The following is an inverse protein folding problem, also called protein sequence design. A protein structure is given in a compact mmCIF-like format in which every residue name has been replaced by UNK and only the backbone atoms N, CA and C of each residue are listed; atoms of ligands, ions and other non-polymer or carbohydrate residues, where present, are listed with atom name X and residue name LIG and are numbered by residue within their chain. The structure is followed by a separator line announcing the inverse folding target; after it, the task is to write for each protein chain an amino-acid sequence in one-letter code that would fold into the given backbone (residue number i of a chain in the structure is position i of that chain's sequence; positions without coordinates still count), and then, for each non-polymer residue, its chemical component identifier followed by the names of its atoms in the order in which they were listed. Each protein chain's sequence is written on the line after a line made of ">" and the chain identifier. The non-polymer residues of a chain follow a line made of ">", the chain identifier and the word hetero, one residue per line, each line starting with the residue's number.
data_IF_479080008423
#
_entry.id   IF_479080008423
#
_cell.length_a   1.000
_cell.length_b   1.000
_cell.length_c   1.000
_cell.angle_alpha   90.00
_cell.angle_beta   90.00
_cell.angle_gamma   90.00
#
_symmetry.space_group_name_H-M   'P 1'
#
loop_
_entity.id
_entity.type
_entity.pdbx_description
1 polymer ?
#
# COMPACT_ATOMS: atom_id res chain seq x y z
N UNK A 1 1.97 -2.82 -7.98
CA UNK A 1 0.73 -1.74 -7.73
C UNK A 1 -0.23 -2.06 -7.18
N UNK A 2 -0.43 -3.31 -6.64
CA UNK A 2 -1.71 -3.44 -5.91
C UNK A 2 -1.52 -3.90 -4.37
N UNK A 3 0.14 -3.77 -4.24
CA UNK A 3 0.37 -3.86 -2.63
C UNK A 3 0.29 -2.73 -2.09
N UNK A 4 0.58 -1.49 -3.33
CA UNK A 4 0.44 -0.07 -2.55
C UNK A 4 -0.72 0.87 -2.11
N UNK A 5 -1.73 -0.20 -3.69
CA UNK A 5 -2.89 0.68 -3.25
C UNK A 5 -3.23 -0.03 -1.92
N UNK A 6 -3.86 -1.62 -2.06
CA UNK A 6 -4.32 -2.27 -0.89
C UNK A 6 -3.94 -2.16 0.56
N UNK A 7 -2.54 -1.91 0.70
CA UNK A 7 -1.75 -1.40 2.19
C UNK A 7 -1.73 -0.43 2.35
N UNK A 8 -2.37 0.52 1.21
CA UNK A 8 -1.65 2.32 1.32
C UNK A 8 -0.48 2.56 1.84
N UNK A 9 0.10 1.86 0.97
CA UNK A 9 1.79 2.10 0.92
C UNK A 9 1.98 3.73 0.68
N UNK A 10 3.14 4.34 1.41
CA UNK A 10 4.12 5.62 0.74
C UNK A 10 5.25 5.43 -0.06
N UNK A 11 4.80 6.08 -0.68
CA UNK A 11 6.13 5.92 -2.11
C UNK A 11 7.25 5.45 -1.27
N UNK A 12 7.97 6.20 -0.25
CA UNK A 12 9.42 5.52 0.67
C UNK A 12 8.48 4.24 1.51
N UNK A 13 7.77 3.88 1.76
CA UNK A 13 7.70 2.80 2.01
C UNK A 13 7.69 1.61 1.38
N UNK A 14 6.94 1.74 0.12
CA UNK A 14 7.11 0.90 -1.10
C UNK A 14 8.37 1.07 -1.43
N UNK A 15 9.32 1.70 -1.86
CA UNK A 15 10.84 1.48 -2.35
C UNK A 15 11.48 0.77 -1.22
N UNK A 16 11.07 0.56 0.05
CA UNK A 16 12.28 0.16 1.26
C UNK A 16 11.42 -1.57 1.46
N UNK A 17 10.55 -1.65 1.09
CA UNK A 17 9.92 -3.37 1.20
C UNK A 17 11.03 -3.94 1.22
N UNK A 18 11.24 -4.75 2.16
CA UNK A 18 12.53 -5.91 2.47
C UNK A 18 11.62 -7.39 2.47
N UNK A 19 12.53 -8.42 1.84
CA UNK A 19 11.78 -9.70 1.83
C UNK A 19 11.65 -10.06 3.34
N UNK A 20 11.83 -9.76 3.86
CA UNK A 20 11.72 -9.87 5.63
C UNK A 20 10.53 -9.73 5.86
N UNK A 21 10.24 -8.88 5.26
CA UNK A 21 8.67 -8.36 5.48
C UNK A 21 7.72 -9.05 5.54
N UNK A 22 7.97 -10.15 4.38
CA UNK A 22 6.53 -10.40 3.78
C UNK A 22 7.05 -12.13 4.68
N UNK A 23 6.11 -12.55 5.26
CA UNK A 23 5.75 -14.18 5.89
C UNK A 23 5.02 -14.64 4.59
N UNK A 24 5.29 -15.57 3.83
CA UNK A 24 4.56 -16.10 3.14
C UNK A 24 4.14 -17.55 3.53
N UNK A 25 3.97 -17.90 4.65
CA UNK A 25 3.43 -19.05 4.97
C UNK A 25 2.52 -18.20 6.59
N UNK A 26 2.68 -17.18 7.06
CA UNK A 26 1.72 -16.73 7.47
C UNK A 26 0.74 -15.42 6.93
N UNK A 27 0.86 -15.57 5.51
CA UNK A 27 0.45 -14.67 4.00
C UNK A 27 0.23 -13.18 4.80
N UNK A 28 1.34 -12.62 5.20
CA UNK A 28 1.29 -11.65 6.08
C UNK A 28 2.17 -10.84 5.50
N UNK A 29 2.13 -9.23 5.73
CA UNK A 29 3.47 -8.31 5.47
C UNK A 29 3.48 -7.27 6.60
N UNK A 30 4.82 -7.37 7.04
CA UNK A 30 5.01 -6.25 8.08
C UNK A 30 5.33 -5.07 6.93
N UNK A 31 4.13 -3.91 7.47
CA UNK A 31 4.81 -2.13 6.67
C UNK A 31 5.33 -1.63 7.81
N UNK A 32 6.28 -1.72 7.49
CA UNK A 32 7.43 -0.47 8.10
C UNK A 32 6.86 1.19 7.82
N UNK A 33 6.72 1.74 8.55
CA UNK A 33 6.15 2.84 8.03
C UNK A 33 7.13 3.78 8.13
N UNK A 34 7.09 5.03 7.71
CA UNK A 34 7.80 5.97 7.12
C UNK A 34 8.08 7.11 9.12
N UNK A 35 9.05 7.84 9.37
CA UNK A 35 9.36 8.49 10.64
C UNK A 35 7.60 9.14 10.83
N UNK A 36 7.46 8.31 12.74
CA UNK A 36 6.19 9.29 12.85
C UNK A 36 5.05 8.76 12.78
N UNK A 37 5.02 7.27 12.03
CA UNK A 37 3.83 6.49 11.88
C UNK A 37 3.73 4.93 12.67
N UNK A 38 2.74 4.54 12.43
CA UNK A 38 2.45 3.44 13.19
C UNK A 38 2.87 1.75 12.37
N UNK A 39 4.28 1.23 12.55
CA UNK A 39 4.12 0.00 11.80
C UNK A 39 3.57 -1.45 12.22
N UNK A 40 3.26 -2.23 11.34
CA UNK A 40 2.22 -3.55 12.17
C UNK A 40 1.92 -4.32 10.98
N UNK A 41 1.50 -5.34 11.27
CA UNK A 41 1.34 -6.54 10.61
C UNK A 41 0.25 -6.26 9.12
N UNK A 42 0.02 -6.62 7.96
CA UNK A 42 -1.14 -6.97 7.58
C UNK A 42 -0.97 -7.93 7.12
N UNK A 43 -2.59 -8.49 6.39
CA UNK A 43 -2.69 -9.78 5.69
C UNK A 43 -2.72 -9.57 4.31
N UNK A 44 -1.69 -10.36 3.69
CA UNK A 44 -1.78 -10.02 2.40
C UNK A 44 -2.95 -11.29 1.32
N UNK A 45 -3.39 -10.86 0.15
CA UNK A 45 -4.26 -11.53 -0.40
C UNK A 45 -3.33 -12.27 -1.41
N UNK A 46 -4.47 -13.30 -1.64
CA UNK A 46 -3.76 -14.79 -2.77
C UNK A 46 -3.25 -14.25 -3.75
N UNK A 47 -3.88 -13.05 -4.52
CA UNK A 47 -3.24 -12.80 -6.04
C UNK A 47 -2.02 -12.19 -5.15
N UNK A 48 -1.98 -11.21 -4.69
CA UNK A 48 -0.51 -10.80 -3.63
C UNK A 48 0.75 -11.48 -3.64
N UNK A 49 0.01 -12.69 -3.01
CA UNK A 49 1.19 -13.81 -2.76
C UNK A 49 1.70 -14.56 -3.72
N UNK A 50 0.72 -14.36 -4.87
CA UNK A 50 1.06 -15.50 -6.04
C UNK A 50 2.28 -14.60 -6.66
N UNK A 51 1.56 -12.94 -6.76
CA UNK A 51 2.76 -12.38 -7.71
C UNK A 51 3.76 -12.26 -7.07
N UNK A 52 4.00 -12.37 -5.90
CA UNK A 52 5.31 -11.80 -4.91
C UNK A 52 6.00 -13.32 -5.34
N UNK A 53 5.89 -14.31 -5.02
CA UNK A 53 6.25 -15.38 -5.30
C UNK A 53 6.65 -15.94 -6.47
N UNK A 54 6.02 -15.09 -7.61
CA UNK A 54 6.31 -15.63 -8.92
C UNK A 54 7.67 -14.03 -9.22
N UNK A 55 7.54 -13.27 -8.42
CA UNK A 55 8.87 -11.75 -8.93
C UNK A 55 9.90 -11.92 -7.83
N UNK A 56 9.62 -13.00 -6.87
CA UNK A 56 10.64 -13.45 -6.11
C UNK A 56 11.66 -14.49 -6.82
N UNK A 57 10.81 -15.53 -7.38
CA UNK A 57 11.61 -16.50 -8.33
C UNK A 57 12.59 -15.68 -9.68
N UNK A 58 11.78 -15.01 -10.04
CA UNK A 58 12.10 -14.14 -11.11
C UNK A 58 13.40 -13.63 -10.48
N UNK A 59 13.05 -12.66 -9.82
CA UNK A 59 14.48 -11.33 -9.59
C UNK A 59 15.84 -12.12 -8.79
N UNK A 60 15.80 -13.74 -8.94
CA UNK A 60 17.25 -13.95 -8.96
C UNK A 60 18.19 -13.82 -8.16
N UNK A 61 19.16 -12.39 -7.89
CA UNK A 61 19.35 -12.01 -7.00
C UNK A 61 19.02 -11.61 -5.75
N UNK A 62 19.25 -11.68 -4.69
CA UNK A 62 18.35 -11.48 -3.40
C UNK A 62 19.41 -10.87 -2.05
N UNK A 63 20.45 -10.70 -2.75
CA UNK A 63 21.84 -10.26 -1.05
C UNK A 63 21.12 -9.13 -1.16
N UNK A 64 20.69 -7.64 -1.48
CA UNK A 64 20.23 -6.47 -0.96
C UNK A 64 19.22 -6.65 -0.11
N UNK A 65 18.25 -7.81 -0.02
CA UNK A 65 17.36 -7.67 1.00
C UNK A 65 16.08 -7.00 0.67
N UNK A 66 16.45 -6.29 -0.61
CA UNK A 66 15.02 -5.10 -1.45
C UNK A 66 14.72 -6.08 -1.96
N UNK A 67 12.99 -5.99 -1.76
CA UNK A 67 12.22 -6.27 -2.97
C UNK A 67 12.23 -5.95 -3.93
N UNK A 68 11.91 -4.29 -4.49
CA UNK A 68 12.48 -3.78 -5.27
C UNK A 68 13.64 -3.32 -5.70
N UNK A 69 14.47 -4.27 -6.19
CA UNK A 69 15.93 -4.03 -6.10
C UNK A 69 16.55 -3.27 -7.92
N UNK A 70 17.29 -2.23 -8.36
CA UNK A 70 17.75 -1.61 -9.16
C UNK A 70 18.84 -2.37 -8.91
N UNK A 71 19.29 -1.70 -10.57
CA UNK A 71 20.28 -2.24 -11.16
C UNK A 71 21.97 -2.32 -10.38
N UNK A 72 21.91 -1.35 -9.45
CA UNK A 72 23.07 -1.28 -8.31
C UNK A 72 23.05 -1.99 -7.20
N UNK A 73 22.34 -3.01 -6.83
CA UNK A 73 21.89 -3.74 -5.59
C UNK A 73 21.39 -2.67 -4.92
N UNK A 74 20.78 -1.90 -4.67
CA UNK A 74 19.75 -1.06 -4.00
C UNK A 74 18.61 -1.04 -4.22
N UNK A 75 18.10 -0.50 -3.25
CA UNK A 75 16.34 -0.10 -3.55
C UNK A 75 16.11 0.49 -5.31
N UNK A 76 15.02 0.46 -5.76
CA UNK A 76 14.41 1.22 -7.05
C UNK A 76 14.25 3.25 -6.10
N UNK A 77 14.56 3.80 -6.96
CA UNK A 77 14.22 5.50 -6.30
C UNK A 77 12.96 5.61 -6.24
N UNK A 78 12.50 6.42 -4.82
CA UNK A 78 10.99 6.62 -5.13
C UNK A 78 10.61 7.36 -6.46
N UNK A 79 11.35 8.16 -7.24
CA UNK A 79 11.03 8.53 -8.58
C UNK A 79 10.98 7.24 -9.42
N UNK A 80 11.68 6.12 -9.70
CA UNK A 80 10.41 4.95 -10.25
C UNK A 80 9.48 4.47 -10.04
N UNK A 81 9.54 4.46 -9.17
CA UNK A 81 7.78 3.92 -8.79
C UNK A 81 6.86 4.95 -9.04
N UNK A 82 7.32 6.31 -8.53
CA UNK A 82 6.20 7.24 -9.47
C UNK A 82 6.17 7.42 -10.59
N UNK A 83 7.14 7.16 -11.72
CA UNK A 83 6.75 6.66 -12.57
C UNK A 83 5.69 5.83 -13.78
N UNK A 84 6.32 4.73 -12.59
CA UNK A 84 5.53 3.43 -12.99
C UNK A 84 4.23 3.55 -12.94
N UNK A 85 3.50 3.90 -11.47
CA UNK A 85 2.13 4.30 -11.34
C UNK A 85 2.01 5.56 -12.21
N UNK A 86 2.61 6.85 -12.57
CA UNK A 86 2.11 7.64 -13.51
C UNK A 86 1.73 7.36 -15.04
N UNK A 87 2.76 6.16 -15.12
CA UNK A 87 2.60 5.32 -16.62
C UNK A 87 0.88 4.16 -16.86
N UNK A 88 1.17 3.99 -15.81
CA UNK A 88 0.61 2.60 -15.47
C UNK A 88 -1.36 3.05 -15.49
N UNK A 89 -1.21 4.65 -15.09
CA UNK A 89 -2.55 5.38 -14.52
C UNK A 89 -2.69 5.65 -16.15
N UNK A 90 -1.82 6.27 -16.99
CA UNK A 90 -1.91 7.23 -18.46
C UNK A 90 -2.18 5.85 -19.46
N UNK A 91 -2.14 5.04 -19.08
CA UNK A 91 -2.28 3.67 -19.89
C UNK A 91 -3.57 3.04 -19.51
N UNK A 92 -4.48 3.35 -18.11
CA UNK A 92 -5.34 2.72 -17.88
C UNK A 92 -6.48 4.28 -17.79
N UNK A 93 -5.70 4.88 -18.86
CA UNK A 93 -6.71 6.62 -18.86
C UNK A 93 -6.81 7.14 -17.62
N UNK A 94 -5.95 7.01 -16.47
CA UNK A 94 -6.21 7.64 -15.33
C UNK A 94 -4.98 8.60 -14.93
N UNK A 95 -5.24 10.02 -14.47
CA UNK A 95 -4.21 10.74 -13.51
C UNK A 95 -3.74 10.30 -12.42
N UNK A 96 -3.30 9.08 -12.38
CA UNK A 96 -2.99 8.67 -10.61
C UNK A 96 -1.48 8.79 -10.25
N UNK A 97 -1.06 9.17 -8.83
CA UNK A 97 0.15 9.10 -8.72
C UNK A 97 -0.05 8.17 -7.09
N UNK A 98 1.18 7.66 -6.56
CA UNK A 98 1.30 7.41 -5.44
C UNK A 98 0.56 7.35 -4.45
N UNK A 99 0.60 9.03 -4.35
CA UNK A 99 -0.35 9.38 -3.05
C UNK A 99 -1.48 9.06 -2.86
N UNK A 100 -2.29 9.47 -4.05
CA UNK A 100 -3.48 9.23 -4.77
C UNK A 100 -4.23 7.64 -4.13
N UNK A 101 -3.09 6.50 -4.54
CA UNK A 101 -3.13 5.45 -4.17
C UNK A 101 -3.47 5.52 -3.01
N UNK A 102 -2.88 5.65 -1.98
CA UNK A 102 -2.80 5.92 -0.80
C UNK A 102 -4.02 6.11 -0.02
N UNK A 103 -4.87 7.65 -0.46
CA UNK A 103 -5.99 8.31 -0.54
C UNK A 103 -7.22 7.39 -0.84
N UNK A 104 -6.96 7.00 -1.85
CA UNK A 104 -7.97 6.05 -2.59
C UNK A 104 -8.12 4.91 -1.94
N UNK A 105 -6.89 3.92 -1.23
CA UNK A 105 -7.45 3.04 -0.02
C UNK A 105 -8.10 3.31 0.97
N UNK A 106 -7.66 4.57 1.20
CA UNK A 106 -8.52 4.99 3.11
C UNK A 106 -10.02 5.50 2.51
N UNK A 107 -10.46 6.01 1.43
CA UNK A 107 -11.57 6.44 0.88
C UNK A 107 -12.09 4.93 0.74
N UNK A 108 -12.04 4.21 -0.19
CA UNK A 108 -12.09 2.65 0.04
C UNK A 108 -12.75 1.99 0.55
N UNK A 109 -11.89 1.69 1.77
CA UNK A 109 -12.15 1.30 2.86
C UNK A 109 -13.43 1.85 3.44
N UNK A 110 -13.26 2.95 3.74
CA UNK A 110 -14.31 3.56 4.62
C UNK A 110 -15.78 3.53 3.71
N UNK A 111 -15.36 3.81 2.62
CA UNK A 111 -16.95 3.95 2.00
C UNK A 111 -17.68 2.40 2.05
N UNK A 112 -16.71 1.61 2.13
CA UNK A 112 -17.43 -0.01 2.27
C UNK A 112 -18.22 -0.30 3.72
N UNK A 113 -17.97 0.45 4.40
CA UNK A 113 -18.10 0.82 6.05
C UNK A 113 -17.45 0.07 6.73
N UNK A 114 -15.57 -0.44 6.55
CA UNK A 114 -14.83 -0.72 7.27
C UNK A 114 -15.04 0.15 8.60
N UNK A 115 -14.42 -0.51 9.31
CA UNK A 115 -14.04 -0.03 10.98
C UNK A 115 -13.17 1.61 10.93
N UNK A 116 -13.22 2.72 11.50
CA UNK A 116 -12.03 3.56 11.47
C UNK A 116 -10.90 3.36 12.08
N UNK A 117 -11.06 2.44 13.05
CA UNK A 117 -9.75 2.12 14.14
C UNK A 117 -8.87 1.47 13.10
N UNK A 118 -9.41 -0.02 12.29
CA UNK A 118 -9.05 -0.48 11.63
C UNK A 118 -8.11 0.03 10.25
N UNK A 119 -8.99 1.04 9.90
CA UNK A 119 -8.09 1.90 8.77
C UNK A 119 -7.13 2.73 9.36
N UNK A 120 -7.44 3.55 10.10
CA UNK A 120 -6.11 3.94 10.98
C UNK A 120 -4.65 3.19 11.29
N UNK A 121 -5.23 1.66 11.96
CA UNK A 121 -4.29 1.01 11.71
C UNK A 121 -3.41 0.63 10.45
N UNK A 122 -4.51 -0.10 9.65
CA UNK A 122 -3.67 -0.14 8.53
C UNK A 122 -2.89 0.86 7.90
N UNK A 123 -3.07 1.79 7.42
CA UNK A 123 -2.60 3.54 7.33
C UNK A 123 -1.07 3.38 7.89
N UNK A 124 -1.10 2.83 9.55
CA UNK A 124 -0.07 3.75 10.21
C UNK A 124 0.01 4.89 10.50
N UNK A 125 -1.39 5.37 10.80
CA UNK A 125 -1.74 6.76 11.13
C UNK A 125 -1.27 7.18 12.78
N UNK A 126 -0.71 7.86 13.43
CA UNK A 126 -0.29 8.09 14.68
C UNK A 126 -2.05 8.90 15.34
N UNK A 127 -2.43 9.75 14.31
CA UNK A 127 -3.43 10.88 14.72
C UNK A 127 -4.49 10.27 13.74
N UNK A 128 -6.06 10.48 14.40
CA UNK A 128 -7.22 9.27 14.18
C UNK A 128 -7.77 10.83 13.00
N UNK A 129 -6.94 11.69 13.45
CA UNK A 129 -7.82 13.09 12.33
C UNK A 129 -7.67 12.80 10.81
N UNK A 130 -5.89 12.12 10.39
CA UNK A 130 -5.64 11.80 9.31
C UNK A 130 -6.43 10.93 8.55
N UNK A 131 -7.16 9.82 9.24
CA UNK A 131 -8.14 9.18 9.03
C UNK A 131 -9.58 9.73 8.89
N UNK A 132 -9.55 10.61 9.62
CA UNK A 132 -11.24 10.76 9.55
C UNK A 132 -11.57 11.65 8.48
N UNK A 133 -10.47 12.63 7.83
CA UNK A 133 -10.77 13.26 6.78
C UNK A 133 -11.53 12.07 5.27
N UNK A 134 -11.51 10.80 5.48
CA UNK A 134 -11.75 9.73 4.75
C UNK A 134 -12.81 9.47 4.97
N UNK A 135 -13.77 9.97 5.80
CA UNK A 135 -15.06 10.00 6.11
C UNK A 135 -16.05 11.24 5.82
N UNK A 136 -15.55 12.23 5.65
CA UNK A 136 -15.87 13.51 4.90
C UNK A 136 -16.67 13.35 3.61
N UNK A 137 -16.09 12.32 2.96
CA UNK A 137 -16.86 11.78 1.43
C UNK A 137 -17.68 10.97 1.40
N UNK A 138 -17.69 10.18 2.64
CA UNK A 138 -18.55 9.07 2.88
C UNK A 138 -20.24 10.11 3.36
N UNK A 139 -20.04 10.89 2.71
CA UNK A 139 -21.41 12.02 3.37
C UNK A 139 -22.50 10.73 2.45
N UNK A 140 -22.72 10.18 1.19
CA UNK A 140 -23.21 9.40 0.80
C UNK A 140 -23.73 7.95 1.64
N UNK A 141 -23.11 7.58 2.47
CA UNK A 141 -23.49 6.66 3.69
C UNK A 141 -24.19 7.24 4.83
N UNK A 142 -24.33 8.89 4.71
CA UNK A 142 -25.88 8.88 5.70
C UNK A 142 -27.13 8.58 5.14
N UNK A 143 -27.01 8.79 3.42
CA UNK A 143 -28.04 7.89 2.67
C UNK A 143 -28.69 6.13 2.76
N UNK A 144 -27.66 5.91 3.08
CA UNK A 144 -27.81 4.37 4.25
C UNK A 144 -28.15 4.35 5.05
N UNK A 145 -28.54 5.63 6.40
CA UNK A 145 -30.08 5.27 7.42
C UNK A 145 -31.46 5.86 7.08
N UNK A 146 -31.44 6.25 5.94
CA UNK A 146 -32.87 6.07 5.75
C UNK A 146 -33.47 5.67 4.65
N UNK A 147 -32.96 4.28 4.49
CA UNK A 147 -33.29 3.12 3.49
C UNK A 147 -32.85 1.94 4.23
#
# INVERSE_FOLDING_TARGET
>A
MSLANRHGLRRSEAVAMRWEDINFQAQEIFIRRAKGSLSGAAPLWKDELNALRKYQRESGDRSSGYVWMGRNKQAISGKTIYYLITELGTAAGMIIHPHQLRHSCGYHLINQGHDLRLVQQLLGHKQVNNTIRYTQLAAGALRKLVD
#
